data_IF_364941484489
#
_entry.id   IF_364941484489
#
_cell.length_a   1.000
_cell.length_b   1.000
_cell.length_c   1.000
_cell.angle_alpha   90.00
_cell.angle_beta   90.00
_cell.angle_gamma   90.00
#
_symmetry.space_group_name_H-M   'P 1'
#
loop_
_entity.id
_entity.type
_entity.pdbx_description
1 polymer ?
#
# COMPACT_ATOMS: atom_id res chain seq x y z
N UNK A 1 -44.30 3.96 -5.16
CA UNK A 1 -43.37 5.14 -5.21
C UNK A 1 -43.95 6.32 -3.54
N UNK A 2 -43.33 6.00 -2.69
CA UNK A 2 -43.72 7.09 -1.51
C UNK A 2 -42.51 7.78 -1.20
N UNK A 3 -41.39 7.33 -1.40
CA UNK A 3 -40.07 8.13 -1.42
C UNK A 3 -40.00 9.57 -2.20
N UNK A 4 -39.94 9.50 -3.04
CA UNK A 4 -40.45 11.44 -3.65
C UNK A 4 -41.10 11.72 -3.04
N UNK A 5 -41.75 12.03 -2.18
CA UNK A 5 -42.95 12.68 -1.66
C UNK A 5 -42.31 13.12 -0.09
N UNK A 6 -41.38 12.50 0.38
CA UNK A 6 -40.72 12.93 0.99
C UNK A 6 -39.49 14.17 0.65
N UNK A 7 -39.61 15.73 1.87
CA UNK A 7 -38.92 16.51 1.48
C UNK A 7 -37.06 16.16 1.71
N UNK A 8 -36.37 16.88 0.16
CA UNK A 8 -35.33 16.83 -0.07
C UNK A 8 -34.59 16.27 1.21
N UNK A 9 -34.18 17.17 1.88
CA UNK A 9 -33.26 17.01 3.07
C UNK A 9 -33.54 15.54 3.76
N UNK A 10 -34.63 14.81 3.78
CA UNK A 10 -35.02 13.98 4.72
C UNK A 10 -34.38 12.68 3.35
N UNK A 11 -35.21 12.82 2.35
CA UNK A 11 -34.82 11.50 1.60
C UNK A 11 -32.77 11.88 1.60
N UNK A 12 -32.49 12.59 1.72
CA UNK A 12 -30.42 12.63 1.97
C UNK A 12 -30.22 11.79 2.49
N UNK A 13 -31.09 11.98 3.71
CA UNK A 13 -30.71 11.43 4.92
C UNK A 13 -30.95 10.10 5.25
N UNK A 14 -32.20 9.60 4.63
CA UNK A 14 -32.57 8.38 4.46
C UNK A 14 -31.49 7.32 3.86
N UNK A 15 -31.36 8.26 2.65
CA UNK A 15 -30.32 7.65 1.66
C UNK A 15 -29.09 7.47 2.10
N UNK A 16 -28.57 8.66 3.03
CA UNK A 16 -27.49 8.02 3.89
C UNK A 16 -27.20 6.93 5.06
N UNK A 17 -28.18 6.46 5.37
CA UNK A 17 -28.37 5.44 6.35
C UNK A 17 -28.45 4.08 5.18
N UNK A 18 -28.44 4.15 4.28
CA UNK A 18 -29.28 2.84 3.52
C UNK A 18 -27.68 1.90 2.91
N UNK A 19 -27.80 0.82 3.63
CA UNK A 19 -26.48 -0.22 2.91
C UNK A 19 -26.42 -0.01 1.29
N UNK A 20 -25.47 0.51 0.79
CA UNK A 20 -24.71 0.72 -0.82
C UNK A 20 -25.52 0.07 -1.22
N UNK A 21 -25.46 -1.35 -1.11
CA UNK A 21 -25.89 -2.32 -2.14
C UNK A 21 -27.19 -2.05 -2.71
N UNK A 22 -28.50 -1.96 -1.40
CA UNK A 22 -29.23 -1.33 -1.30
C UNK A 22 -30.12 0.12 -2.17
N UNK A 23 -29.19 1.24 -1.85
CA UNK A 23 -28.58 2.00 -2.87
C UNK A 23 -28.39 2.04 -4.32
N UNK A 24 -27.43 1.06 -4.43
CA UNK A 24 -27.22 0.56 -5.80
C UNK A 24 -29.14 0.03 -6.69
N UNK A 25 -29.15 -0.71 -6.06
CA UNK A 25 -30.87 -0.96 -5.99
C UNK A 25 -32.14 -0.48 -6.07
N UNK A 26 -32.26 0.80 -5.73
CA UNK A 26 -33.23 1.86 -5.68
C UNK A 26 -32.64 2.64 -7.13
N UNK A 27 -31.15 2.88 -7.23
CA UNK A 27 -30.73 3.96 -8.57
C UNK A 27 -30.70 2.92 -9.69
N UNK A 28 -31.32 1.53 -9.52
CA UNK A 28 -30.81 1.29 -11.16
C UNK A 28 -32.83 0.65 -11.77
N UNK A 29 -33.52 1.41 -10.53
CA UNK A 29 -34.74 1.08 -11.08
C UNK A 29 -35.43 2.58 -10.26
N UNK A 30 -34.74 3.27 -10.45
CA UNK A 30 -35.15 4.42 -10.38
C UNK A 30 -34.06 5.65 -10.55
N UNK A 31 -33.81 6.30 -11.87
CA UNK A 31 -32.71 6.78 -12.59
C UNK A 31 -33.17 8.50 -11.88
N UNK A 32 -34.20 9.01 -11.80
CA UNK A 32 -34.51 10.07 -11.29
C UNK A 32 -33.72 10.62 -9.85
N UNK A 33 -33.64 9.56 -8.94
CA UNK A 33 -33.52 9.41 -7.70
C UNK A 33 -31.73 9.67 -7.90
N UNK A 34 -31.44 8.57 -9.13
CA UNK A 34 -30.03 8.20 -9.06
C UNK A 34 -29.30 9.71 -9.18
N UNK A 35 -29.59 10.53 -10.96
CA UNK A 35 -29.43 11.82 -11.06
C UNK A 35 -29.92 13.05 -10.19
N UNK A 36 -30.62 12.92 -9.20
CA UNK A 36 -30.37 14.24 -8.09
C UNK A 36 -29.58 13.89 -6.96
N UNK A 37 -29.20 12.37 -6.35
CA UNK A 37 -29.02 12.37 -5.44
C UNK A 37 -27.44 11.98 -5.39
N UNK A 38 -27.36 10.87 -6.38
CA UNK A 38 -25.70 10.34 -6.43
C UNK A 38 -24.14 11.32 -6.25
N UNK A 39 -24.34 13.04 -6.30
CA UNK A 39 -23.83 13.75 -5.59
C UNK A 39 -23.53 14.23 -4.63
N UNK A 40 -24.65 13.65 -3.57
CA UNK A 40 -24.65 13.65 -2.34
C UNK A 40 -24.89 12.69 -1.48
N UNK A 41 -24.07 11.36 -2.09
CA UNK A 41 -24.12 10.23 -1.04
C UNK A 41 -22.88 9.72 -1.87
N UNK A 42 -21.89 9.61 -0.34
CA UNK A 42 -20.41 9.34 -0.39
C UNK A 42 -20.69 8.08 0.17
N UNK A 43 -20.72 6.87 -0.06
CA UNK A 43 -20.72 5.07 0.70
C UNK A 43 -19.28 5.29 1.02
N UNK A 44 -18.54 6.13 1.60
CA UNK A 44 -17.16 5.95 2.60
C UNK A 44 -16.49 5.16 1.35
N UNK A 45 -15.56 4.87 1.12
CA UNK A 45 -14.12 4.23 0.39
C UNK A 45 -14.43 2.73 -0.22
N UNK A 46 -13.78 2.58 -1.13
CA UNK A 46 -13.73 1.34 -1.23
C UNK A 46 -12.59 0.64 -1.36
N UNK A 47 -12.43 -0.74 -0.89
CA UNK A 47 -11.11 -1.56 -0.85
C UNK A 47 -11.48 -2.55 -1.89
N UNK A 48 -9.59 -3.04 -2.11
CA UNK A 48 -9.93 -3.95 -2.99
C UNK A 48 -8.72 -4.77 -2.43
N UNK A 49 -9.00 -6.32 -2.35
CA UNK A 49 -8.16 -7.34 -2.39
C UNK A 49 -7.86 -8.22 -3.21
N UNK A 50 -6.93 -9.00 -3.65
CA UNK A 50 -7.18 -10.17 -4.53
C UNK A 50 -5.86 -11.09 -3.55
N UNK A 51 -6.34 -12.39 -3.85
CA UNK A 51 -5.13 -13.13 -3.38
C UNK A 51 -5.50 -14.53 -4.23
N UNK A 52 -4.86 -15.67 -3.74
CA UNK A 52 -4.58 -17.25 -5.12
C UNK A 52 -6.24 -17.13 -4.31
N UNK A 53 -7.21 -17.33 -3.76
CA UNK A 53 -8.06 -18.07 -3.62
C UNK A 53 -9.29 -17.34 -4.06
N UNK A 54 -9.41 -16.08 -3.91
CA UNK A 54 -10.43 -14.92 -3.67
C UNK A 54 -10.18 -13.54 -4.31
N UNK A 55 -11.09 -12.71 -4.85
CA UNK A 55 -10.68 -11.52 -5.12
C UNK A 55 -11.74 -10.84 -4.01
N UNK A 56 -11.33 -9.98 -2.59
CA UNK A 56 -12.47 -9.20 -2.13
C UNK A 56 -12.73 -8.03 -2.73
N UNK A 57 -13.77 -7.39 -2.76
CA UNK A 57 -14.19 -5.95 -2.54
C UNK A 57 -14.89 -5.46 -1.33
N UNK A 58 -15.01 -4.46 -0.47
CA UNK A 58 -15.50 -4.01 0.52
C UNK A 58 -15.79 -2.86 0.32
N UNK A 59 -16.60 -2.37 0.66
CA UNK A 59 -17.46 -0.67 -0.01
C UNK A 59 -18.26 -0.45 1.55
N UNK A 60 -17.72 0.52 2.64
CA UNK A 60 -17.51 0.60 4.02
C UNK A 60 -19.22 1.15 4.12
N UNK A 61 -19.95 0.26 4.62
CA UNK A 61 -21.76 0.44 4.90
C UNK A 61 -22.23 -0.53 4.23
N UNK A 62 -21.31 -1.54 3.43
CA UNK A 62 -21.39 -2.16 2.89
C UNK A 62 -21.35 -3.54 3.30
N UNK A 63 -22.17 -4.53 2.70
CA UNK A 63 -21.49 -6.03 2.93
C UNK A 63 -20.04 -6.04 1.96
N UNK A 64 -19.39 -7.02 2.58
CA UNK A 64 -17.92 -7.49 2.15
C UNK A 64 -18.50 -8.71 0.57
N UNK A 65 -17.89 -8.49 -0.37
CA UNK A 65 -18.18 -9.44 -1.49
C UNK A 65 -16.73 -10.31 -1.88
N UNK A 66 -16.75 -11.43 -1.48
CA UNK A 66 -16.12 -12.34 -2.21
C UNK A 66 -16.38 -13.04 -3.09
N UNK A 67 -15.59 -12.88 -4.36
CA UNK A 67 -15.45 -13.60 -5.24
C UNK A 67 -14.66 -14.59 -5.29
N UNK A 68 -15.48 -16.12 -5.38
CA UNK A 68 -14.27 -17.47 -4.48
C UNK A 68 -14.98 -18.59 -6.44
N UNK A 69 -14.25 -19.26 -6.82
CA UNK A 69 -14.09 -20.47 -6.84
C UNK A 69 -15.02 -21.57 -7.11
N UNK A 70 -15.15 -21.45 -5.86
CA UNK A 70 -16.18 -22.70 -4.62
C UNK A 70 -16.82 -21.80 -3.63
N UNK A 71 -17.67 -22.23 -2.65
CA UNK A 71 -18.32 -21.44 -1.73
C UNK A 71 -17.70 -22.37 -0.38
N UNK A 72 -17.59 -21.59 0.48
CA UNK A 72 -17.28 -22.37 1.55
C UNK A 72 -18.79 -23.58 2.44
N UNK A 73 -17.89 -24.31 3.22
CA UNK A 73 -18.54 -24.97 3.61
C UNK A 73 -19.98 -25.10 4.19
N UNK A 74 -19.84 -23.59 5.36
CA UNK A 74 -20.50 -23.09 5.77
C UNK A 74 -21.83 -22.14 5.36
N UNK A 75 -21.43 -22.05 3.89
CA UNK A 75 -22.26 -21.14 2.98
C UNK A 75 -23.71 -21.38 2.48
N UNK A 76 -24.57 -20.63 2.84
CA UNK A 76 -26.21 -20.94 2.93
C UNK A 76 -26.23 -20.21 1.57
N UNK A 77 -26.94 -20.79 0.66
CA UNK A 77 -27.20 -20.36 -0.73
C UNK A 77 -28.38 -19.20 -0.92
N UNK A 78 -27.95 -17.66 -1.27
CA UNK A 78 -29.07 -16.37 -1.03
C UNK A 78 -29.53 -16.67 -2.32
N UNK A 79 -29.25 -17.02 -3.68
CA UNK A 79 -29.59 -17.31 -5.12
C UNK A 79 -28.72 -16.12 -5.87
N UNK A 80 -29.14 -16.44 -6.80
CA UNK A 80 -28.93 -15.09 -8.02
C UNK A 80 -29.50 -13.66 -7.89
N UNK A 81 -28.09 -13.45 -7.54
CA UNK A 81 -28.18 -11.66 -7.53
C UNK A 81 -27.54 -10.78 -8.86
N UNK A 82 -27.83 -9.70 -9.45
CA UNK A 82 -27.31 -8.91 -10.27
C UNK A 82 -26.28 -7.47 -9.36
N UNK A 83 -25.41 -7.08 -9.28
CA UNK A 83 -24.94 -5.97 -9.18
C UNK A 83 -24.53 -5.21 -10.89
N UNK A 84 -24.39 -4.04 -11.00
CA UNK A 84 -24.34 -2.97 -12.20
C UNK A 84 -24.44 -4.45 -13.57
N UNK A 85 -23.60 -4.73 -14.54
CA UNK A 85 -23.42 -5.74 -15.30
C UNK A 85 -22.91 -6.97 -14.79
N UNK A 86 -22.91 -7.14 -13.30
CA UNK A 86 -22.07 -8.72 -13.18
C UNK A 86 -23.30 -9.33 -12.29
N UNK A 87 -23.90 -10.82 -12.78
CA UNK A 87 -24.62 -11.71 -12.21
C UNK A 87 -23.82 -12.97 -11.86
N UNK A 88 -24.07 -13.16 -10.25
CA UNK A 88 -23.49 -14.39 -9.98
C UNK A 88 -24.36 -15.25 -8.51
N UNK A 89 -24.07 -15.94 -8.21
CA UNK A 89 -24.54 -16.83 -6.98
C UNK A 89 -23.96 -16.67 -5.94
N UNK A 90 -24.91 -16.29 -5.29
CA UNK A 90 -24.71 -15.42 -3.96
C UNK A 90 -25.00 -16.27 -2.85
N UNK A 91 -24.04 -16.06 -1.71
CA UNK A 91 -23.79 -16.91 -0.80
C UNK A 91 -23.76 -16.39 0.72
N UNK A 92 -24.70 -16.75 1.77
CA UNK A 92 -24.33 -16.02 2.89
C UNK A 92 -23.00 -17.01 3.49
N UNK A 93 -22.22 -16.40 4.56
CA UNK A 93 -20.96 -17.23 5.49
C UNK A 93 -22.29 -17.15 6.98
N UNK A 94 -22.93 -18.26 7.36
CA UNK A 94 -23.27 -18.76 8.19
C UNK A 94 -22.92 -17.98 9.32
N UNK A 95 -21.75 -17.76 10.30
CA UNK A 95 -21.21 -17.08 11.23
C UNK A 95 -21.37 -15.32 10.87
N UNK A 96 -21.85 -14.40 9.82
CA UNK A 96 -21.47 -13.26 9.24
C UNK A 96 -22.68 -12.97 8.03
N UNK A 97 -23.22 -12.19 8.19
CA UNK A 97 -24.29 -11.61 6.66
C UNK A 97 -23.69 -10.96 6.35
N UNK A 98 -22.99 -9.93 7.05
CA UNK A 98 -22.33 -8.95 6.22
C UNK A 98 -21.28 -9.67 4.97
N UNK A 99 -20.76 -10.53 5.09
CA UNK A 99 -20.08 -11.07 4.26
C UNK A 99 -20.79 -12.24 3.15
N UNK A 100 -20.71 -11.76 1.55
CA UNK A 100 -21.42 -12.83 0.65
C UNK A 100 -20.28 -13.46 0.18
N UNK A 101 -20.35 -14.47 -0.41
CA UNK A 101 -20.08 -15.14 -1.38
C UNK A 101 -20.37 -15.28 -2.52
N UNK A 102 -19.35 -14.84 -4.11
CA UNK A 102 -19.64 -14.87 -5.08
C UNK A 102 -19.16 -15.87 -6.07
N UNK A 103 -19.61 -17.07 -6.10
CA UNK A 103 -19.35 -18.56 -7.18
C UNK A 103 -19.25 -17.42 -8.67
N UNK A 104 -18.27 -17.85 -9.37
CA UNK A 104 -17.26 -17.50 -10.55
C UNK A 104 -16.59 -18.05 -10.60
N UNK A 105 -16.24 -18.12 -12.30
CA UNK A 105 -15.09 -18.58 -12.20
C UNK A 105 -13.87 -18.10 -12.43
N UNK A 106 -13.80 -16.64 -13.12
CA UNK A 106 -12.86 -15.66 -12.38
C UNK A 106 -13.52 -14.77 -12.23
N UNK A 107 -12.08 -14.84 -10.46
CA UNK A 107 -12.53 -14.31 -9.51
C UNK A 107 -12.24 -12.63 -9.45
N UNK A 108 -10.93 -12.20 -10.72
CA UNK A 108 -10.44 -11.28 -10.51
C UNK A 108 -11.33 -10.06 -11.69
N UNK A 109 -11.63 -10.25 -12.53
CA UNK A 109 -12.44 -9.57 -13.54
C UNK A 109 -13.70 -9.20 -12.78
N UNK A 110 -14.70 -9.90 -12.02
CA UNK A 110 -15.77 -9.23 -11.40
C UNK A 110 -15.47 -8.29 -10.55
N UNK A 111 -14.39 -9.02 -10.01
CA UNK A 111 -14.61 -7.58 -8.27
C UNK A 111 -13.72 -6.34 -9.39
N UNK A 112 -12.95 -6.26 -10.23
CA UNK A 112 -12.71 -4.93 -11.02
C UNK A 112 -13.94 -4.42 -11.68
N UNK A 113 -14.69 -5.33 -12.49
CA UNK A 113 -15.98 -5.00 -12.95
C UNK A 113 -16.88 -4.40 -12.05
N UNK A 114 -16.89 -4.47 -10.85
CA UNK A 114 -17.66 -4.21 -9.81
C UNK A 114 -17.48 -2.75 -8.78
N UNK A 115 -15.98 -2.33 -9.16
CA UNK A 115 -15.41 -1.39 -8.35
C UNK A 115 -15.87 -0.54 -9.40
N UNK A 116 -15.41 -0.39 -10.79
CA UNK A 116 -15.78 0.30 -11.44
C UNK A 116 -17.40 0.94 -11.75
N UNK A 117 -17.88 0.00 -11.15
CA UNK A 117 -19.32 -0.18 -11.43
C UNK A 117 -19.92 1.23 -10.59
N UNK A 118 -19.46 0.62 -9.14
CA UNK A 118 -19.42 1.70 -7.94
C UNK A 118 -18.78 3.15 -8.12
N UNK A 119 -18.01 3.26 -9.04
CA UNK A 119 -17.00 4.84 -9.10
C UNK A 119 -18.22 5.43 -9.32
N UNK A 120 -18.64 4.59 -10.68
CA UNK A 120 -19.41 5.66 -11.42
C UNK A 120 -20.99 5.98 -11.06
N UNK A 121 -21.30 5.29 -9.60
CA UNK A 121 -22.70 5.05 -9.23
C UNK A 121 -22.44 6.39 -8.37
N UNK A 122 -21.20 6.27 -7.63
CA UNK A 122 -20.72 7.02 -5.82
C UNK A 122 -19.57 7.64 -7.02
N UNK A 123 -19.21 8.98 -7.49
CA UNK A 123 -17.92 9.60 -8.16
C UNK A 123 -17.38 10.41 -6.52
N UNK A 124 -17.98 10.48 -5.70
CA UNK A 124 -17.15 10.87 -4.49
C UNK A 124 -16.96 9.64 -3.61
N UNK A 125 -16.82 8.57 -3.84
CA UNK A 125 -16.04 7.53 -3.14
C UNK A 125 -14.81 7.44 -3.29
N UNK A 126 -14.42 7.51 -2.08
CA UNK A 126 -12.77 7.86 -2.13
C UNK A 126 -12.38 6.13 -2.53
N UNK A 127 -11.03 6.34 -3.14
CA UNK A 127 -10.37 4.57 -3.17
C UNK A 127 -9.47 4.61 -1.90
N UNK A 128 -10.00 3.81 -0.88
CA UNK A 128 -9.01 3.82 0.42
C UNK A 128 -7.58 2.99 -0.16
N UNK A 129 -7.93 1.70 -0.52
CA UNK A 129 -6.49 1.10 -0.18
C UNK A 129 -6.89 -0.80 -1.24
N UNK A 130 -5.79 -1.09 -2.13
CA UNK A 130 -5.88 -1.63 -2.84
C UNK A 130 -4.72 -2.58 -2.60
N UNK A 131 -4.64 -4.06 -2.79
CA UNK A 131 -3.60 -5.20 -2.06
C UNK A 131 -3.88 -5.96 -3.35
N UNK A 132 -2.61 -6.79 -3.54
CA UNK A 132 -2.38 -7.48 -4.76
C UNK A 132 -1.39 -8.45 -4.17
N UNK A 133 -1.95 -10.01 -4.22
CA UNK A 133 -1.00 -10.82 -3.75
C UNK A 133 -0.58 -11.76 -4.70
N UNK A 134 0.72 -12.71 -4.60
CA UNK A 134 1.31 -13.49 -5.99
C UNK A 134 0.95 -14.28 -5.88
N UNK A 135 0.17 -14.74 -4.95
CA UNK A 135 -0.16 -16.59 -5.55
C UNK A 135 -1.84 -15.98 -6.82
N UNK A 136 -1.59 -14.64 -7.30
CA UNK A 136 -3.05 -14.16 -8.14
C UNK A 136 -2.26 -15.03 -9.32
N UNK A 137 -2.91 -16.34 -9.70
CA UNK A 137 -2.98 -16.73 -11.01
C UNK A 137 -3.90 -15.85 -11.99
N UNK A 138 -3.05 -14.45 -12.22
CA UNK A 138 -4.25 -13.88 -13.03
C UNK A 138 -4.02 -13.95 -14.51
N UNK A 139 -4.94 -14.01 -15.07
CA UNK A 139 -4.64 -14.37 -16.74
C UNK A 139 -4.22 -12.91 -17.31
N UNK A 140 -3.58 -13.43 -18.51
CA UNK A 140 -3.10 -12.25 -19.12
C UNK A 140 -4.44 -10.93 -19.28
N UNK A 141 -5.32 -11.49 -19.48
CA UNK A 141 -6.87 -10.23 -20.30
C UNK A 141 -6.78 -9.66 -18.31
N UNK A 142 -7.01 -10.03 -17.58
CA UNK A 142 -7.05 -9.31 -16.03
C UNK A 142 -5.72 -8.71 -15.65
N UNK A 143 -4.69 -9.05 -15.74
CA UNK A 143 -2.75 -7.99 -15.90
C UNK A 143 -3.68 -6.94 -16.88
N UNK A 144 -3.95 -7.19 -18.45
CA UNK A 144 -4.14 -5.98 -19.01
C UNK A 144 -5.80 -5.39 -18.27
N UNK A 145 -6.41 -5.79 -17.71
CA UNK A 145 -7.18 -5.01 -17.01
C UNK A 145 -6.88 -4.21 -15.92
N UNK A 146 -6.45 -4.89 -15.15
CA UNK A 146 -5.80 -4.13 -14.13
C UNK A 146 -4.53 -3.03 -14.25
N UNK A 147 -3.56 -2.93 -15.51
CA UNK A 147 -2.54 -1.95 -16.08
C UNK A 147 -4.01 -1.28 -16.83
N UNK A 148 -5.09 -1.17 -17.04
CA UNK A 148 -5.94 -0.13 -17.46
C UNK A 148 -6.42 0.64 -16.10
N UNK A 149 -6.59 -0.22 -15.07
CA UNK A 149 -7.09 0.61 -14.30
C UNK A 149 -6.39 1.83 -13.37
N UNK A 150 -6.53 3.15 -13.11
CA UNK A 150 -5.59 4.41 -12.27
C UNK A 150 -5.85 3.86 -10.99
N UNK A 151 -4.48 3.17 -10.96
CA UNK A 151 -4.38 2.23 -9.21
C UNK A 151 -4.18 3.83 -8.46
N UNK A 152 -3.75 5.34 -9.05
CA UNK A 152 -2.97 6.59 -8.64
C UNK A 152 -4.46 6.98 -7.35
N UNK A 153 -5.47 6.77 -8.07
CA UNK A 153 -6.99 6.94 -6.96
C UNK A 153 -6.70 6.30 -5.42
N UNK A 154 -6.37 5.38 -5.71
CA UNK A 154 -5.78 4.95 -4.13
C UNK A 154 -5.55 5.42 -3.60
N UNK A 155 -5.64 5.50 -2.11
CA UNK A 155 -4.98 6.43 -1.08
C UNK A 155 -3.66 5.33 -0.50
N UNK A 156 -3.46 4.16 -0.40
CA UNK A 156 -3.11 3.27 0.18
C UNK A 156 -3.26 2.53 -1.19
N UNK A 157 -1.63 1.48 -1.34
CA UNK A 157 -1.53 0.29 -2.26
C UNK A 157 -0.48 -0.70 -1.35
N UNK A 158 -1.00 -2.09 -1.22
CA UNK A 158 -0.08 -3.05 -1.14
C UNK A 158 0.51 -3.74 -2.36
N UNK A 159 1.29 -4.26 -2.57
CA UNK A 159 1.57 -5.27 -3.49
C UNK A 159 2.43 -6.51 -2.58
N UNK A 160 2.13 -7.69 -3.07
CA UNK A 160 3.04 -8.70 -1.83
C UNK A 160 3.25 -9.70 -3.49
N UNK A 161 4.62 -9.99 -3.88
CA UNK A 161 5.12 -10.42 -4.84
C UNK A 161 6.18 -11.06 -4.22
N UNK A 162 6.61 -12.72 -4.74
CA UNK A 162 7.24 -13.39 -4.72
C UNK A 162 9.04 -12.74 -5.35
N UNK A 163 9.91 -12.91 -4.69
CA UNK A 163 11.46 -12.42 -4.91
C UNK A 163 11.99 -12.68 -6.17
N UNK A 164 11.61 -14.36 -6.58
CA UNK A 164 11.01 -14.45 -8.33
C UNK A 164 10.12 -14.66 -9.12
N UNK A 165 9.25 -13.88 -8.96
CA UNK A 165 8.23 -13.45 -9.76
C UNK A 165 8.48 -12.90 -11.06
N UNK A 166 7.51 -12.75 -12.12
CA UNK A 166 8.72 -12.22 -13.48
C UNK A 166 8.73 -11.31 -13.83
N UNK A 167 9.06 -10.53 -14.80
CA UNK A 167 9.95 -9.49 -15.42
C UNK A 167 8.45 -8.42 -15.20
N UNK A 168 7.22 -9.30 -15.50
CA UNK A 168 5.97 -7.89 -16.13
C UNK A 168 5.62 -7.53 -14.56
N UNK A 169 5.52 -8.81 -13.97
CA UNK A 169 4.82 -8.34 -12.25
C UNK A 169 5.51 -7.48 -11.62
N UNK A 170 6.62 -7.68 -11.81
CA UNK A 170 8.20 -6.72 -11.34
C UNK A 170 8.09 -4.73 -11.76
N UNK A 171 7.92 -4.99 -12.99
CA UNK A 171 7.76 -3.45 -13.74
C UNK A 171 6.49 -2.56 -13.12
N UNK A 172 5.52 -4.05 -12.80
CA UNK A 172 4.23 -3.40 -12.51
C UNK A 172 3.93 -2.57 -11.03
N UNK A 173 4.84 -3.42 -10.24
CA UNK A 173 4.93 -2.70 -8.94
C UNK A 173 6.02 -1.63 -9.11
N UNK A 174 7.24 -1.86 -9.82
CA UNK A 174 8.20 -0.71 -10.00
C UNK A 174 7.30 0.81 -10.66
N UNK A 175 6.77 0.76 -11.45
CA UNK A 175 5.91 1.61 -11.95
C UNK A 175 5.31 2.39 -10.74
N UNK A 176 4.21 1.34 -9.81
CA UNK A 176 3.78 2.09 -8.92
C UNK A 176 4.47 2.59 -7.93
N UNK A 177 5.40 2.41 -7.44
CA UNK A 177 6.55 2.81 -6.46
C UNK A 177 6.76 4.21 -7.14
N UNK A 178 7.02 4.02 -8.58
CA UNK A 178 7.99 5.43 -9.23
C UNK A 178 6.29 6.81 -9.25
N UNK A 179 5.02 5.66 -9.06
CA UNK A 179 4.14 6.98 -9.15
C UNK A 179 3.77 7.79 -7.56
N UNK A 180 3.74 6.99 -6.64
CA UNK A 180 3.79 7.21 -5.40
C UNK A 180 4.68 7.96 -4.95
N UNK A 181 4.12 8.67 -3.44
CA UNK A 181 5.43 9.53 -2.38
C UNK A 181 5.98 8.82 -1.61
N UNK A 182 5.00 7.94 -1.22
CA UNK A 182 5.96 7.33 -0.14
C UNK A 182 5.88 5.69 -0.53
N UNK A 183 6.92 4.82 -0.57
CA UNK A 183 7.13 3.11 -0.89
C UNK A 183 7.87 3.02 0.14
N UNK A 184 7.37 1.73 1.17
CA UNK A 184 8.51 1.07 1.99
C UNK A 184 8.34 -0.75 1.57
N UNK A 185 9.27 -0.85 1.32
CA UNK A 185 9.57 -2.45 1.25
C UNK A 185 10.35 -3.32 2.35
N UNK A 186 9.68 -4.70 2.35
CA UNK A 186 10.67 -5.49 3.06
C UNK A 186 9.92 -7.01 3.06
N UNK A 187 10.32 -7.74 3.78
CA UNK A 187 10.38 -9.30 3.60
C UNK A 187 8.84 -9.44 4.64
N UNK A 188 8.27 -10.71 3.61
CA UNK A 188 7.21 -11.55 4.57
C UNK A 188 8.05 -12.68 4.33
N UNK A 189 8.24 -13.60 5.53
CA UNK A 189 8.61 -14.57 5.03
C UNK A 189 7.83 -15.39 5.24
N UNK A 190 7.10 -16.12 3.56
CA UNK A 190 6.33 -17.16 3.20
C UNK A 190 6.76 -18.61 4.04
N UNK A 191 4.75 -19.50 4.50
CA UNK A 191 4.91 -20.54 5.04
C UNK A 191 6.39 -21.40 4.06
N UNK A 192 6.80 -22.28 4.77
CA UNK A 192 8.15 -22.90 4.08
C UNK A 192 7.78 -23.97 2.68
N UNK A 193 6.65 -23.23 1.94
CA UNK A 193 6.08 -24.33 0.33
C UNK A 193 6.18 -23.22 -0.73
N UNK A 194 6.01 -21.67 0.19
CA UNK A 194 5.64 -20.88 -1.09
C UNK A 194 6.66 -19.38 -0.95
N UNK A 195 8.23 -19.56 -0.20
CA UNK A 195 9.33 -18.61 -0.71
C UNK A 195 8.85 -17.39 -0.09
N UNK A 196 10.02 -16.33 0.03
CA UNK A 196 10.46 -15.42 0.51
C UNK A 196 9.02 -14.50 -0.04
N UNK A 197 8.89 -13.23 0.09
CA UNK A 197 7.89 -12.55 -0.48
C UNK A 197 8.63 -11.01 -0.82
N UNK A 198 8.39 -10.17 -1.21
CA UNK A 198 8.57 -8.84 -1.35
C UNK A 198 7.08 -8.00 -0.94
N UNK A 199 7.18 -7.56 0.03
CA UNK A 199 6.01 -6.69 0.39
C UNK A 199 6.48 -4.82 0.05
N UNK A 200 5.42 -4.90 -0.78
CA UNK A 200 5.66 -3.24 -1.18
C UNK A 200 4.60 -2.11 -0.73
N UNK A 201 4.67 -1.39 -0.14
CA UNK A 201 3.49 -0.35 0.26
C UNK A 201 3.70 0.64 0.13
N UNK A 202 2.53 1.44 -0.50
CA UNK A 202 2.85 2.70 -1.46
C UNK A 202 1.92 3.81 -0.96
N UNK A 203 1.94 5.08 -0.90
CA UNK A 203 1.04 5.93 0.19
C UNK A 203 0.96 6.97 -0.72
N UNK A 204 -0.12 8.01 -1.27
CA UNK A 204 -0.24 9.18 -0.99
C UNK A 204 -0.30 10.18 -0.74
N UNK A 205 0.24 11.53 -0.04
CA UNK A 205 -0.48 12.41 1.03
C UNK A 205 -0.66 13.93 0.11
N UNK A 206 -2.37 13.97 0.62
CA UNK A 206 -3.29 15.16 0.17
C UNK A 206 -2.49 16.42 0.64
N UNK A 207 -1.88 16.32 1.10
CA UNK A 207 -0.98 17.68 1.77
C UNK A 207 0.43 17.65 1.19
N UNK A 208 0.94 16.79 0.08
CA UNK A 208 2.43 17.00 -0.09
C UNK A 208 3.41 16.55 1.47
N UNK A 209 3.24 16.72 2.43
CA UNK A 209 4.20 16.44 3.69
C UNK A 209 3.65 15.29 4.27
N UNK A 210 5.31 14.68 4.82
CA UNK A 210 4.96 13.70 6.22
C UNK A 210 4.82 14.12 7.11
N UNK A 211 3.55 13.49 7.64
CA UNK A 211 3.32 14.00 9.11
C UNK A 211 4.65 13.79 10.03
N UNK A 212 4.61 14.89 10.95
CA UNK A 212 5.77 14.75 12.04
C UNK A 212 5.94 12.91 13.14
N UNK A 213 4.75 13.43 13.43
CA UNK A 213 4.52 11.63 13.74
C UNK A 213 5.07 10.49 12.47
N UNK A 214 5.83 9.68 12.90
CA UNK A 214 6.48 8.68 11.80
C UNK A 214 5.55 7.24 12.73
N UNK A 215 4.91 7.53 13.57
CA UNK A 215 4.08 6.06 14.12
C UNK A 215 3.04 6.21 12.70
N UNK A 216 2.67 6.51 12.26
CA UNK A 216 1.97 6.55 10.54
C UNK A 216 2.68 5.48 10.22
N UNK A 217 3.76 5.59 10.08
CA UNK A 217 4.60 4.53 9.04
C UNK A 217 4.30 3.27 9.51
N UNK A 218 3.94 2.98 10.95
CA UNK A 218 4.08 1.55 11.58
C UNK A 218 2.72 1.47 12.16
N UNK A 219 1.48 2.55 12.28
CA UNK A 219 0.41 2.76 12.89
C UNK A 219 -0.60 1.57 11.90
N UNK A 220 -0.26 1.99 10.50
CA UNK A 220 -1.35 0.97 9.83
C UNK A 220 -0.30 -0.02 9.13
N UNK A 221 0.42 -0.52 9.94
CA UNK A 221 0.85 -2.25 9.18
C UNK A 221 1.82 -2.35 10.78
N UNK A 222 0.95 -2.65 11.60
CA UNK A 222 1.90 -3.26 12.80
C UNK A 222 2.71 -4.53 12.71
N UNK A 223 2.57 -5.19 11.78
CA UNK A 223 3.48 -6.89 11.64
C UNK A 223 4.85 -5.94 11.24
N UNK A 224 4.47 -5.03 10.01
CA UNK A 224 5.80 -4.76 9.78
C UNK A 224 6.76 -4.11 10.18
N UNK A 225 6.10 -3.28 11.36
CA UNK A 225 7.98 -2.94 11.93
C UNK A 225 9.07 -3.61 11.89
N UNK A 226 8.99 -4.92 11.96
CA UNK A 226 9.87 -5.92 12.11
C UNK A 226 10.79 -6.23 10.90
N UNK A 227 9.98 -6.00 9.70
CA UNK A 227 10.34 -6.22 8.64
C UNK A 227 10.61 -5.42 7.33
N UNK A 228 10.18 -3.83 7.69
CA UNK A 228 10.74 -2.93 6.81
C UNK A 228 12.52 -2.93 6.51
N UNK A 229 12.86 -3.24 5.17
CA UNK A 229 14.00 -3.17 4.92
C UNK A 229 14.38 -1.99 3.66
N UNK A 230 13.52 -1.10 3.13
CA UNK A 230 13.83 0.25 2.36
C UNK A 230 12.70 0.98 2.36
N UNK A 231 13.28 2.28 2.36
CA UNK A 231 12.08 3.57 2.38
C UNK A 231 12.38 4.40 1.58
N UNK A 232 11.85 4.36 0.54
CA UNK A 232 11.43 5.40 -0.68
C UNK A 232 10.77 6.66 -0.60
N UNK A 233 11.25 7.98 -0.24
CA UNK A 233 10.37 9.24 -0.40
C UNK A 233 10.43 9.84 -1.61
N UNK A 234 9.37 10.22 -2.50
CA UNK A 234 9.76 10.78 -3.92
C UNK A 234 8.50 12.27 -3.69
N UNK A 235 8.75 13.68 -4.27
CA UNK A 235 8.09 14.51 -4.01
C UNK A 235 7.52 14.79 -2.53
N UNK A 236 7.60 14.42 -1.60
CA UNK A 236 7.65 14.73 -0.10
C UNK A 236 8.51 15.84 -0.16
N UNK A 237 7.70 16.52 1.05
CA UNK A 237 8.57 17.65 1.82
C UNK A 237 8.20 16.72 3.36
N UNK A 238 9.35 16.50 3.62
CA UNK A 238 9.72 15.69 5.06
C UNK A 238 10.27 16.79 5.79
N UNK A 239 9.44 17.09 6.93
CA UNK A 239 10.22 17.92 8.02
C UNK A 239 11.24 17.34 8.91
N UNK A 240 12.13 18.10 9.55
CA UNK A 240 12.88 17.80 10.24
C UNK A 240 12.94 16.42 11.36
N UNK A 241 11.70 17.31 12.12
CA UNK A 241 10.81 16.37 13.08
C UNK A 241 10.60 15.15 12.48
N UNK A 242 10.10 14.45 11.93
CA UNK A 242 10.14 13.51 10.91
C UNK A 242 11.63 12.33 10.31
N UNK A 243 12.10 13.76 10.16
CA UNK A 243 13.65 12.19 9.86
C UNK A 243 14.20 12.32 11.20
N UNK A 244 14.21 12.91 12.68
CA UNK A 244 14.64 12.82 13.56
C UNK A 244 14.22 11.89 14.28
N UNK A 245 12.45 11.53 14.18
CA UNK A 245 11.89 10.11 14.37
C UNK A 245 12.34 8.78 13.54
N UNK A 246 12.29 8.72 12.23
CA UNK A 246 13.00 7.65 11.59
C UNK A 246 14.23 7.05 12.49
N UNK A 247 15.48 8.72 12.23
CA UNK A 247 16.51 7.84 13.18
C UNK A 247 16.36 7.56 14.30
N UNK A 248 16.07 7.96 14.83
CA UNK A 248 15.78 7.63 16.78
C UNK A 248 15.28 6.13 16.75
N UNK A 249 14.14 5.71 15.83
CA UNK A 249 13.49 4.40 15.49
C UNK A 249 14.56 3.42 15.10
N UNK A 250 15.39 3.74 14.02
CA UNK A 250 16.44 2.53 13.78
C UNK A 250 17.78 2.69 15.16
N UNK A 251 17.91 3.79 15.64
CA UNK A 251 18.75 4.21 16.76
C UNK A 251 18.84 3.09 17.72
N UNK A 252 17.47 2.72 18.52
CA UNK A 252 16.78 2.47 19.48
C UNK A 252 16.36 1.35 19.04
N UNK A 253 16.57 0.65 17.85
CA UNK A 253 16.66 -0.85 17.11
C UNK A 253 15.30 -1.24 17.22
N UNK A 254 14.30 -0.63 16.49
CA UNK A 254 12.61 -0.46 16.49
C UNK A 254 12.74 -0.83 14.75
N UNK A 255 14.21 -0.67 14.11
CA UNK A 255 14.14 -1.13 12.62
C UNK A 255 15.12 -1.56 12.18
N UNK A 256 15.00 -2.80 12.82
CA UNK A 256 16.30 -3.65 12.89
C UNK A 256 17.25 -4.35 11.46
N UNK A 257 15.63 -4.48 10.18
CA UNK A 257 15.74 -5.14 8.99
C UNK A 257 16.17 -3.88 7.97
N UNK A 258 16.27 -2.51 8.65
CA UNK A 258 16.26 -1.60 7.48
C UNK A 258 18.15 -1.15 6.99
N UNK A 259 17.69 -1.57 5.53
CA UNK A 259 18.83 -1.55 4.56
C UNK A 259 19.10 -0.19 4.51
N UNK A 260 18.31 0.66 3.83
CA UNK A 260 18.65 2.09 3.44
C UNK A 260 16.89 2.62 3.04
N UNK A 261 17.60 4.18 3.40
CA UNK A 261 16.45 4.91 2.74
C UNK A 261 16.68 5.91 2.20
N UNK A 262 15.95 6.13 1.26
CA UNK A 262 16.54 7.45 0.27
C UNK A 262 15.11 8.19 -0.09
N UNK A 263 15.32 9.59 -0.13
CA UNK A 263 14.79 10.93 -0.33
C UNK A 263 15.06 11.50 -1.36
N UNK A 264 14.07 11.95 -2.81
CA UNK A 264 14.67 13.01 -3.07
C UNK A 264 13.41 14.39 -2.87
N UNK A 265 14.17 15.19 -3.32
CA UNK A 265 13.70 16.80 -3.22
C UNK A 265 13.42 17.12 -2.04
N UNK A 266 14.79 17.08 -1.63
CA UNK A 266 14.72 17.23 0.27
C UNK A 266 15.86 18.84 -0.06
N UNK A 267 14.58 19.65 0.36
CA UNK A 267 15.24 21.27 0.01
C UNK A 267 15.41 21.08 1.49
N UNK A 268 16.70 22.01 1.89
CA UNK A 268 17.25 22.69 3.15
C UNK A 268 17.49 21.86 4.09
N UNK A 269 17.96 20.54 4.20
CA UNK A 269 18.09 19.93 5.37
C UNK A 269 19.34 19.86 6.04
N UNK A 270 19.02 20.48 7.21
CA UNK A 270 20.35 21.16 8.03
C UNK A 270 20.80 19.37 8.98
N UNK A 271 22.11 19.29 8.18
CA UNK A 271 22.74 17.63 9.16
C UNK A 271 23.14 18.09 10.50
N UNK A 272 23.41 19.26 11.00
CA UNK A 272 23.57 19.09 12.05
C UNK A 272 22.31 18.97 13.03
N UNK A 273 21.20 20.30 12.54
CA UNK A 273 20.02 19.86 13.47
C UNK A 273 19.63 18.34 13.52
N UNK A 274 19.68 17.72 12.22
CA UNK A 274 18.92 16.16 12.50
C UNK A 274 20.10 15.50 12.99
N UNK A 275 21.13 15.47 13.16
CA UNK A 275 21.82 14.81 13.91
C UNK A 275 21.82 15.04 15.35
N UNK A 276 21.71 16.35 15.82
CA UNK A 276 22.09 16.51 17.31
C UNK A 276 21.06 15.59 18.24
N UNK A 277 21.60 15.12 19.69
CA UNK A 277 21.23 14.43 20.22
C UNK A 277 21.15 12.97 19.81
N UNK A 278 22.02 12.36 18.74
CA UNK A 278 22.92 11.55 18.04
C UNK A 278 24.21 10.60 18.46
N UNK A 279 24.53 10.01 18.45
CA UNK A 279 26.21 9.45 18.60
C UNK A 279 26.65 9.41 16.94
N UNK A 280 27.00 10.70 16.84
CA UNK A 280 27.48 10.84 15.75
C UNK A 280 29.29 10.87 15.69
N UNK A 281 29.92 10.66 14.56
CA UNK A 281 31.10 10.48 13.81
C UNK A 281 31.51 10.85 12.78
N UNK A 282 32.21 11.89 12.44
CA UNK A 282 32.79 11.81 11.30
C UNK A 282 33.40 10.33 10.26
N UNK A 283 33.30 10.16 8.97
CA UNK A 283 33.53 8.95 8.35
C UNK A 283 34.95 8.73 8.58
N UNK A 284 35.48 7.01 9.21
CA UNK A 284 36.68 6.56 9.57
C UNK A 284 36.98 4.96 8.57
N UNK A 285 37.83 5.35 7.62
CA UNK A 285 38.08 4.42 6.31
C UNK A 285 38.79 3.04 7.52
N UNK A 286 39.21 2.92 8.20
CA UNK A 286 39.62 2.14 9.41
C UNK A 286 38.83 1.69 9.65
N UNK A 287 37.63 2.20 10.44
CA UNK A 287 36.51 1.71 11.22
C UNK A 287 35.74 1.17 10.24
N UNK A 288 35.23 1.86 8.53
CA UNK A 288 34.77 1.64 7.99
C UNK A 288 35.05 -0.17 6.98
N UNK A 289 36.45 0.12 7.14
CA UNK A 289 36.94 -0.76 6.44
C UNK A 289 36.42 -2.18 5.85
N UNK A 290 35.42 -3.08 6.63
CA UNK A 290 35.00 -4.23 6.88
C UNK A 290 33.88 -4.26 5.98
N UNK A 291 33.27 -2.89 5.50
CA UNK A 291 31.90 -2.76 4.57
C UNK A 291 32.21 -2.17 3.65
N UNK A 292 33.83 -1.98 2.62
CA UNK A 292 34.62 -1.67 1.73
C UNK A 292 33.95 -2.51 0.58
N UNK A 293 33.99 -3.92 1.02
CA UNK A 293 33.60 -5.14 -0.28
C UNK A 293 32.04 -5.35 -0.25
N UNK A 294 31.22 -4.47 0.19
CA UNK A 294 29.59 -4.54 0.17
C UNK A 294 29.80 -3.97 -1.49
N UNK A 295 29.62 -3.92 -2.55
CA UNK A 295 30.34 -3.38 -4.27
C UNK A 295 28.66 -2.60 -4.15
N UNK A 296 27.30 -3.26 -3.53
CA UNK A 296 25.97 -2.64 -3.83
C UNK A 296 25.84 -1.10 -3.19
N UNK A 297 27.13 -0.77 -2.23
CA UNK A 297 26.17 0.36 -1.58
C UNK A 297 27.91 1.12 -1.67
N UNK A 298 28.80 0.72 -2.87
CA UNK A 298 29.99 1.13 -2.97
C UNK A 298 30.22 2.90 -3.38
N UNK A 299 29.43 3.51 -3.83
CA UNK A 299 28.68 5.34 -4.05
C UNK A 299 28.92 5.14 -2.69
N UNK A 300 28.23 4.92 -2.07
CA UNK A 300 28.43 5.97 -0.76
C UNK A 300 29.50 5.55 0.88
N UNK A 301 30.13 4.25 0.37
CA UNK A 301 31.42 4.11 0.41
C UNK A 301 32.74 4.81 0.52
N UNK A 302 32.47 5.51 -1.16
CA UNK A 302 33.20 6.67 -1.84
C UNK A 302 32.76 8.00 -1.12
N UNK A 303 31.46 8.18 -1.41
CA UNK A 303 31.16 9.54 -1.17
C UNK A 303 31.26 10.43 0.45
N UNK A 304 31.27 9.54 1.51
CA UNK A 304 32.04 9.30 2.90
C UNK A 304 30.84 10.33 3.56
N UNK A 305 29.64 9.77 4.09
CA UNK A 305 28.90 9.80 4.82
C UNK A 305 29.09 10.76 6.58
N UNK A 306 28.16 10.94 7.25
CA UNK A 306 28.32 11.39 8.68
C UNK A 306 27.91 9.95 9.26
N UNK A 307 28.66 9.34 9.98
CA UNK A 307 28.67 8.11 10.44
C UNK A 307 27.26 8.33 11.95
N UNK A 308 26.64 7.33 11.74
CA UNK A 308 25.79 7.18 13.45
C UNK A 308 25.64 5.90 13.86
N UNK A 309 25.50 5.39 15.59
CA UNK A 309 25.20 4.74 15.62
C UNK A 309 23.98 3.86 16.22
N UNK A 310 23.60 2.96 16.38
CA UNK A 310 22.33 2.36 17.13
C UNK A 310 22.79 2.13 18.44
N UNK A 311 21.70 1.76 19.34
CA UNK A 311 22.66 1.33 21.06
C UNK A 311 23.41 0.20 21.21
N UNK A 312 23.07 -0.58 20.42
CA UNK A 312 23.95 -1.53 19.75
C UNK A 312 25.13 -1.47 19.28
N UNK A 313 25.76 -0.58 19.12
CA UNK A 313 26.59 -0.06 17.73
C UNK A 313 26.78 -0.54 16.91
N UNK A 314 25.81 -0.55 16.46
CA UNK A 314 25.58 -0.90 14.06
C UNK A 314 25.76 0.50 13.85
N UNK A 315 26.34 0.53 12.71
CA UNK A 315 26.36 1.87 11.86
C UNK A 315 26.13 2.07 10.87
N UNK A 316 25.51 3.13 10.67
CA UNK A 316 24.74 3.63 9.78
C UNK A 316 25.37 4.87 9.32
N UNK A 317 25.28 5.36 7.65
CA UNK A 317 26.17 6.58 7.40
C UNK A 317 24.86 7.25 6.91
N UNK A 318 24.84 8.62 7.13
CA UNK A 318 23.72 9.96 6.80
C UNK A 318 24.21 10.49 5.72
N UNK A 319 24.00 10.60 4.06
CA UNK A 319 24.24 11.34 3.34
C UNK A 319 23.06 12.49 2.81
N UNK A 320 23.96 13.89 2.28
CA UNK A 320 22.91 14.62 1.69
C UNK A 320 23.75 15.41 0.54
N UNK A 321 23.29 15.04 -0.36
CA UNK A 321 23.38 15.76 -1.62
C UNK A 321 22.61 17.35 -1.90
N UNK A 322 23.23 17.69 -1.68
CA UNK A 322 22.59 19.29 -1.91
C UNK A 322 22.52 19.64 -2.94
N UNK A 323 23.40 19.11 -4.27
CA UNK A 323 23.23 19.21 -5.94
C UNK A 323 21.70 18.75 -6.39
N UNK A 324 21.44 17.35 -5.87
CA UNK A 324 20.33 16.91 -6.39
C UNK A 324 19.36 17.20 -5.18
N UNK A 325 19.33 17.51 -4.18
CA UNK A 325 18.09 17.34 -3.23
C UNK A 325 18.11 16.11 -2.70
N UNK A 326 18.91 15.51 -2.77
CA UNK A 326 18.95 13.88 -2.01
C UNK A 326 19.43 13.63 -0.64
N UNK A 327 18.52 13.10 -0.05
CA UNK A 327 19.13 12.64 1.28
C UNK A 327 19.26 11.04 1.50
N UNK A 328 19.98 10.39 1.98
CA UNK A 328 20.19 9.25 1.95
C UNK A 328 20.76 8.45 3.22
N UNK A 329 20.12 7.09 4.08
CA UNK A 329 20.94 6.81 5.17
C UNK A 329 21.13 5.10 4.66
N UNK A 330 22.10 4.60 4.27
CA UNK A 330 22.66 3.87 4.42
C UNK A 330 22.68 2.95 5.56
N UNK A 331 22.14 1.74 6.09
CA UNK A 331 22.66 0.72 7.26
C UNK A 331 23.49 -0.14 6.89
N UNK A 332 24.93 -0.02 7.81
CA UNK A 332 25.58 -0.86 6.77
C UNK A 332 26.06 -2.38 7.79
N UNK A 333 25.42 -2.26 9.00
CA UNK A 333 25.46 -3.32 10.24
C UNK A 333 23.85 -3.06 10.30
N UNK A 334 23.54 -4.44 9.18
CA UNK A 334 21.72 -4.63 8.89
C UNK A 334 21.81 -6.06 9.64
N UNK A 335 20.31 -6.27 10.14
CA UNK A 335 20.43 -7.52 10.25
C UNK A 335 19.26 -8.05 9.23
N UNK A 336 18.82 -7.42 8.10
CA UNK A 336 18.51 -8.01 6.86
C UNK A 336 19.61 -9.44 6.88
N UNK A 337 18.18 -10.41 6.11
CA UNK A 337 19.34 -11.67 5.25
C UNK A 337 19.76 -10.95 4.02
N UNK A 338 20.42 -12.10 3.65
CA UNK A 338 21.31 -11.93 2.58
C UNK A 338 20.35 -11.63 0.97
N UNK A 339 19.19 -12.31 0.94
CA UNK A 339 18.40 -12.18 0.11
C UNK A 339 17.59 -10.43 -0.05
N UNK A 340 17.38 -10.12 1.18
CA UNK A 340 17.16 -8.60 0.97
C UNK A 340 18.44 -7.71 0.44
N UNK A 341 19.83 -8.01 1.12
CA UNK A 341 20.25 -7.27 0.41
C UNK A 341 20.97 -6.79 -0.87
N UNK A 342 20.83 -8.18 -1.54
CA UNK A 342 21.13 -8.78 -2.58
C UNK A 342 19.65 -8.21 -3.39
N UNK A 343 18.86 -7.26 -3.33
CA UNK A 343 17.50 -6.87 -3.70
C UNK A 343 17.71 -5.56 -3.88
N UNK A 344 18.84 -4.81 -3.06
CA UNK A 344 19.20 -3.23 -3.42
C UNK A 344 19.37 -2.72 -5.10
N UNK A 345 19.93 -3.02 -5.81
CA UNK A 345 20.08 -2.79 -7.32
C UNK A 345 18.61 -2.96 -7.94
N UNK A 346 17.85 -3.86 -7.62
CA UNK A 346 16.02 -3.47 -8.41
C UNK A 346 15.60 -2.31 -7.38
N UNK A 347 15.98 -2.04 -6.09
CA UNK A 347 15.60 -1.37 -5.31
C UNK A 347 15.54 0.00 -5.75
N UNK A 348 17.09 0.44 -6.06
CA UNK A 348 18.29 1.52 -6.51
C UNK A 348 17.68 1.98 -7.77
N UNK A 349 17.04 0.85 -8.68
CA UNK A 349 16.56 1.42 -10.43
C UNK A 349 14.93 1.83 -10.42
N UNK A 350 14.67 2.00 -8.84
CA UNK A 350 13.56 2.27 -8.48
C UNK A 350 13.26 4.04 -8.51
N UNK A 351 13.97 4.43 -7.96
CA UNK A 351 14.65 5.68 -7.02
C UNK A 351 15.55 6.74 -8.27
#
# INVERSE_FOLDING_TARGET
MKLLKFPWLVLIKILKFMDTLDIINLFSTNRRLREQYTSEINPEGINIMFSRYIAVIGIKGSRLIDFVNDASADSVPIGIRTIGSITFNAFSRAINDRFWEAMVEDRYTPCLTLAQYFMTIFPKAEQNYFCCDYECEMEESTRQLLASWDLDLFKEKEFKFSVESDENTKNLVNQYCKSNQLSVIGLEDGDYKDGDYKVTRTKNFEDNELPEDSDFLFDRFPDLVYFISYILISGLKVGIEAWRDLIKKWVEEDLNQLVFVCANGVTSLNMLELTEGFSTHPWNDEEMIEFKKKTDFSVYFEQKGTIIRSKSNRKASLHFDQENSIFTMVVWDTQASEKWLSLFPEIQAIF
#
